data_IF_331417033887
#
_entry.id   IF_331417033887
#
_cell.length_a   1.000
_cell.length_b   1.000
_cell.length_c   1.000
_cell.angle_alpha   90.00
_cell.angle_beta   90.00
_cell.angle_gamma   90.00
#
_symmetry.space_group_name_H-M   'P 1'
#
loop_
_entity.id
_entity.type
_entity.pdbx_description
1 polymer ?
#
# COMPACT_ATOMS: atom_id res chain seq x y z
N UNK A 1 -30.90 -5.49 -40.97
CA UNK A 1 -29.26 -5.12 -40.80
C UNK A 1 -29.51 -3.79 -39.65
N UNK A 2 -29.01 -3.95 -38.38
CA UNK A 2 -29.23 -3.00 -37.14
C UNK A 2 -27.97 -2.64 -37.57
N UNK A 3 -27.51 -1.13 -37.64
CA UNK A 3 -26.30 -0.11 -37.84
C UNK A 3 -26.02 -0.55 -36.08
N UNK A 4 -25.38 -0.73 -35.37
CA UNK A 4 -24.55 0.04 -33.98
C UNK A 4 -23.83 0.66 -34.41
N UNK A 5 -24.15 2.29 -34.25
CA UNK A 5 -22.47 2.99 -33.59
C UNK A 5 -22.02 3.11 -32.42
N UNK A 6 -20.51 2.56 -32.20
CA UNK A 6 -20.18 2.35 -31.29
C UNK A 6 -19.42 3.81 -31.43
N UNK A 7 -19.57 4.49 -29.86
CA UNK A 7 -18.89 6.03 -29.87
C UNK A 7 -18.07 5.66 -28.75
N UNK A 8 -17.05 4.51 -28.74
CA UNK A 8 -16.09 4.38 -27.20
C UNK A 8 -15.23 5.64 -26.97
N UNK A 9 -15.73 6.38 -25.84
CA UNK A 9 -14.52 7.33 -25.58
C UNK A 9 -13.90 6.82 -24.02
N UNK A 10 -12.68 7.37 -23.80
CA UNK A 10 -12.31 7.40 -22.33
C UNK A 10 -12.24 8.82 -21.46
N UNK A 11 -13.02 9.31 -20.99
CA UNK A 11 -13.12 10.09 -19.89
C UNK A 11 -12.66 10.57 -18.85
N UNK A 12 -11.61 9.22 -17.96
CA UNK A 12 -11.16 9.45 -16.88
C UNK A 12 -9.76 8.20 -16.85
N UNK A 13 -9.22 8.34 -15.77
CA UNK A 13 -8.12 7.58 -15.29
C UNK A 13 -7.85 8.06 -13.44
N UNK A 14 -8.71 6.50 -12.91
CA UNK A 14 -8.99 6.94 -11.29
C UNK A 14 -8.22 5.67 -11.28
N UNK A 15 -6.99 5.65 -10.07
CA UNK A 15 -5.69 6.77 -9.83
C UNK A 15 -5.18 7.50 -11.04
N UNK A 16 -4.48 8.40 -11.71
CA UNK A 16 -4.02 8.60 -12.79
C UNK A 16 -2.19 8.22 -12.56
N UNK A 17 -1.74 7.91 -11.62
CA UNK A 17 -0.79 7.44 -10.65
C UNK A 17 -0.63 5.87 -10.28
N UNK A 18 0.10 5.42 -10.32
CA UNK A 18 0.27 4.08 -9.52
C UNK A 18 1.75 2.96 -10.16
N UNK A 19 1.70 2.01 -9.76
CA UNK A 19 3.32 0.85 -10.17
C UNK A 19 2.45 -0.05 -10.75
N UNK A 20 3.58 -0.70 -11.55
CA UNK A 20 3.16 -2.34 -11.81
C UNK A 20 2.12 -2.52 -11.21
N UNK A 21 1.37 -3.37 -11.65
CA UNK A 21 0.36 -4.36 -10.68
C UNK A 21 -0.65 -3.74 -9.89
N UNK A 22 -0.95 -2.39 -10.20
CA UNK A 22 -1.41 -1.29 -9.29
C UNK A 22 -3.11 -1.51 -10.09
N UNK A 23 -4.00 -1.30 -9.39
CA UNK A 23 -5.74 -1.33 -10.18
C UNK A 23 -6.11 0.19 -10.44
N UNK A 24 -6.60 0.02 -11.84
CA UNK A 24 -6.86 1.02 -12.02
C UNK A 24 -7.99 1.50 -12.55
N UNK A 25 -8.82 2.46 -12.17
CA UNK A 25 -10.51 2.18 -12.90
C UNK A 25 -10.33 3.20 -13.93
N UNK A 26 -10.95 3.03 -15.30
CA UNK A 26 -10.82 3.85 -16.20
C UNK A 26 -12.27 4.17 -16.95
N UNK A 27 -13.08 5.47 -16.73
CA UNK A 27 -14.63 5.94 -16.67
C UNK A 27 -14.65 6.18 -18.33
N UNK A 28 -15.87 6.50 -18.92
CA UNK A 28 -15.78 6.80 -20.55
C UNK A 28 -16.92 6.30 -21.10
N UNK A 29 -17.44 5.33 -22.35
CA UNK A 29 -18.88 5.36 -22.92
C UNK A 29 -18.90 4.11 -23.51
N UNK A 30 -19.37 3.18 -23.95
CA UNK A 30 -19.49 2.17 -25.10
C UNK A 30 -18.45 1.04 -24.69
N UNK A 31 -18.08 0.79 -23.42
CA UNK A 31 -17.21 -0.03 -23.06
C UNK A 31 -17.27 -1.72 -23.46
N UNK A 32 -19.08 -1.62 -23.08
CA UNK A 32 -19.51 -3.20 -23.69
C UNK A 32 -18.72 -4.13 -24.48
N UNK A 33 -18.05 -5.11 -24.87
CA UNK A 33 -17.61 -5.87 -25.64
C UNK A 33 -16.23 -5.04 -25.75
N UNK A 34 -15.46 -4.77 -24.91
CA UNK A 34 -14.22 -4.22 -24.59
C UNK A 34 -13.25 -5.51 -25.15
N UNK A 35 -12.75 -5.33 -26.41
CA UNK A 35 -11.41 -5.86 -26.55
C UNK A 35 -10.02 -6.47 -26.24
N UNK A 36 -9.43 -5.12 -25.71
CA UNK A 36 -8.52 -4.66 -25.06
C UNK A 36 -8.40 -3.20 -24.57
N UNK A 37 -7.59 -3.21 -23.41
CA UNK A 37 -7.00 -1.84 -22.76
C UNK A 37 -5.82 -2.00 -22.78
N UNK A 38 -4.57 -1.11 -22.83
CA UNK A 38 -3.46 -0.95 -23.27
C UNK A 38 -3.14 0.42 -22.52
N UNK A 39 -1.97 0.72 -21.94
CA UNK A 39 -1.51 1.81 -21.37
C UNK A 39 0.17 2.05 -21.79
N UNK A 40 0.11 3.07 -22.90
CA UNK A 40 0.97 3.46 -23.87
C UNK A 40 1.61 2.70 -24.27
N UNK A 41 0.53 1.73 -25.00
CA UNK A 41 1.11 0.82 -25.76
C UNK A 41 0.90 -0.31 -25.47
N UNK A 42 1.57 -0.58 -23.83
CA UNK A 42 1.60 -1.67 -23.36
C UNK A 42 0.53 -2.80 -23.28
N UNK A 43 -0.18 -3.58 -23.40
CA UNK A 43 -1.52 -4.15 -23.69
C UNK A 43 -1.69 -4.82 -21.62
N UNK A 44 -2.32 -4.54 -21.47
CA UNK A 44 -3.35 -5.32 -20.08
C UNK A 44 -3.30 -6.68 -20.39
N UNK A 45 -3.03 -7.42 -19.35
CA UNK A 45 -3.06 -8.79 -19.33
C UNK A 45 -4.07 -9.44 -18.51
N UNK A 46 -4.82 -8.29 -17.77
CA UNK A 46 -6.26 -8.53 -16.81
C UNK A 46 -7.02 -6.95 -16.91
N UNK A 47 -8.11 -7.11 -17.28
CA UNK A 47 -8.85 -6.44 -16.92
C UNK A 47 -10.86 -6.71 -16.70
N UNK A 48 -11.75 -6.03 -16.28
CA UNK A 48 -12.91 -6.31 -15.92
C UNK A 48 -13.91 -4.96 -16.96
N UNK A 49 -14.90 -5.09 -17.73
CA UNK A 49 -15.43 -4.65 -18.11
C UNK A 49 -16.91 -4.26 -16.72
N UNK A 50 -16.83 -3.70 -16.28
CA UNK A 50 -17.81 -3.51 -14.96
C UNK A 50 -18.75 -2.85 -15.11
N UNK A 51 -19.40 -2.71 -16.29
CA UNK A 51 -20.80 -1.79 -16.87
C UNK A 51 -19.94 -1.36 -18.23
N UNK A 52 -21.19 -0.38 -18.79
CA UNK A 52 -20.61 0.14 -20.38
C UNK A 52 -20.36 1.73 -20.04
N UNK A 53 -19.73 2.02 -18.98
CA UNK A 53 -18.96 2.99 -18.47
C UNK A 53 -17.94 2.75 -17.67
N UNK A 54 -17.45 1.93 -17.42
CA UNK A 54 -16.24 1.92 -16.54
C UNK A 54 -15.68 0.36 -16.67
N UNK A 55 -14.31 0.61 -16.83
CA UNK A 55 -13.70 -0.91 -16.96
C UNK A 55 -12.20 -0.57 -15.48
N UNK A 56 -12.18 -2.14 -14.95
CA UNK A 56 -11.71 -1.79 -13.71
C UNK A 56 -10.08 -2.64 -14.67
N UNK A 57 -8.70 -2.53 -14.42
CA UNK A 57 -7.53 -2.56 -14.98
C UNK A 57 -6.76 -2.65 -14.09
N UNK A 58 -5.83 -3.67 -14.65
CA UNK A 58 -4.56 -4.16 -13.59
C UNK A 58 -3.35 -3.38 -14.45
N UNK A 59 -1.75 -2.67 -13.74
CA UNK A 59 -1.35 -2.05 -14.81
C UNK A 59 -0.28 -2.94 -15.12
N UNK A 60 -0.28 -3.64 -16.35
CA UNK A 60 1.09 -4.72 -16.80
C UNK A 60 2.27 -4.02 -16.64
N UNK A 61 3.23 -5.44 -16.42
CA UNK A 61 4.42 -5.04 -16.92
C UNK A 61 4.92 -4.08 -17.71
N UNK A 62 6.20 -3.52 -17.77
CA UNK A 62 6.92 -2.95 -18.84
C UNK A 62 5.83 -1.81 -19.33
N UNK A 63 4.65 -1.11 -18.42
CA UNK A 63 4.21 -0.09 -18.79
C UNK A 63 4.92 0.87 -18.50
N UNK A 64 4.85 2.00 -19.46
CA UNK A 64 5.63 3.41 -19.22
C UNK A 64 4.72 4.22 -19.12
N UNK A 65 5.13 5.74 -18.72
CA UNK A 65 4.03 7.11 -18.84
C UNK A 65 3.46 7.43 -19.55
N UNK A 66 1.91 7.39 -20.11
CA UNK A 66 1.37 7.72 -21.55
C UNK A 66 0.30 7.80 -21.48
N UNK A 67 -0.52 7.56 -22.16
CA UNK A 67 -2.33 7.78 -22.52
C UNK A 67 -2.71 6.42 -22.65
N UNK A 68 -3.72 5.81 -22.19
CA UNK A 68 -4.61 4.58 -21.72
C UNK A 68 -5.57 4.58 -23.35
N UNK A 69 -5.67 3.40 -23.89
CA UNK A 69 -6.41 3.46 -24.73
C UNK A 69 -6.78 1.88 -24.65
N UNK A 70 -8.63 2.46 -24.56
CA UNK A 70 -9.53 0.84 -24.93
C UNK A 70 -9.85 0.69 -26.18
N UNK A 71 -10.07 -0.40 -26.43
CA UNK A 71 -10.61 -1.07 -28.04
C UNK A 71 -11.53 -1.72 -27.98
N UNK A 72 -13.12 -1.61 -28.71
CA UNK A 72 -14.04 -1.87 -28.77
C UNK A 72 -14.89 -2.01 -29.89
N UNK A 73 -15.06 -3.13 -31.05
CA UNK A 73 -15.36 -3.92 -31.59
C UNK A 73 -14.99 -3.15 -32.82
N UNK A 74 -13.21 -3.04 -33.03
CA UNK A 74 -12.84 -2.55 -34.34
C UNK A 74 -12.38 -0.85 -34.03
N UNK A 75 -12.97 -0.35 -32.69
CA UNK A 75 -13.07 1.16 -32.74
C UNK A 75 -11.93 1.10 -31.20
N UNK A 76 -11.38 2.03 -31.64
CA UNK A 76 -10.51 2.79 -30.13
C UNK A 76 -10.48 4.14 -29.52
N UNK A 77 -10.56 4.69 -28.25
CA UNK A 77 -10.26 5.52 -27.80
C UNK A 77 -8.91 5.39 -26.40
N UNK A 78 -8.41 6.74 -26.90
CA UNK A 78 -7.02 6.91 -25.70
C UNK A 78 -7.71 7.85 -24.97
N UNK A 79 -7.49 8.05 -23.97
CA UNK A 79 -7.65 9.14 -22.87
C UNK A 79 -6.82 10.64 -23.63
N UNK A 80 -7.28 11.53 -22.74
CA UNK A 80 -6.82 12.79 -22.58
C UNK A 80 -5.66 13.02 -22.01
N UNK A 81 -5.42 12.26 -20.99
CA UNK A 81 -4.09 12.18 -19.95
C UNK A 81 -3.82 10.86 -19.34
N UNK A 82 -1.99 11.57 -19.04
CA UNK A 82 -1.42 10.23 -19.00
C UNK A 82 -1.57 9.73 -17.79
N UNK A 83 -1.61 8.32 -17.84
CA UNK A 83 -1.69 7.62 -16.71
C UNK A 83 0.19 7.40 -16.49
N UNK A 84 0.53 8.28 -14.85
CA UNK A 84 2.48 7.88 -14.70
C UNK A 84 2.47 6.90 -14.09
N UNK A 85 3.73 6.01 -14.80
CA UNK A 85 3.98 5.15 -13.76
C UNK A 85 5.24 5.73 -12.74
N UNK A 86 4.77 5.52 -11.34
CA UNK A 86 5.53 4.97 -10.55
C UNK A 86 6.30 4.25 -9.45
N UNK A 87 7.11 5.21 -8.83
CA UNK A 87 7.80 3.63 -8.43
C UNK A 87 7.30 3.65 -6.84
N UNK A 88 7.27 2.08 -6.48
CA UNK A 88 6.47 2.13 -5.43
C UNK A 88 7.51 3.18 -4.11
N UNK A 89 6.92 3.38 -2.91
CA UNK A 89 7.53 4.05 -2.01
C UNK A 89 7.90 2.57 -0.78
N UNK A 90 8.99 3.03 -0.39
CA UNK A 90 9.71 1.67 0.68
C UNK A 90 9.19 2.87 2.10
N UNK A 91 8.80 1.84 2.71
CA UNK A 91 8.18 2.26 4.56
C UNK A 91 9.60 1.89 5.22
N UNK A 92 10.98 1.69 6.41
CA UNK A 92 11.32 1.69 6.46
C UNK A 92 10.90 2.13 8.10
N UNK A 93 10.36 1.02 9.07
CA UNK A 93 9.56 1.16 10.48
C UNK A 93 10.42 0.20 11.36
N UNK A 94 10.63 0.87 12.57
CA UNK A 94 11.22 0.16 13.73
C UNK A 94 10.10 0.88 14.66
N UNK A 95 9.65 -0.73 15.62
CA UNK A 95 8.93 -1.13 17.14
C UNK A 95 9.55 -2.32 17.75
N UNK A 96 9.42 -1.93 18.51
CA UNK A 96 9.29 -3.20 19.44
C UNK A 96 8.24 -3.60 20.01
N UNK A 97 7.64 -4.84 19.93
CA UNK A 97 6.52 -5.38 20.54
C UNK A 97 6.74 -5.87 22.04
N UNK A 98 5.87 -5.56 23.48
CA UNK A 98 6.27 -5.97 24.69
C UNK A 98 6.23 -7.32 24.94
N UNK A 99 5.66 -8.10 24.16
CA UNK A 99 5.58 -9.58 24.66
C UNK A 99 6.45 -10.47 23.98
N UNK A 100 7.55 -9.75 23.20
CA UNK A 100 8.63 -10.42 22.58
C UNK A 100 9.85 -9.65 23.20
N UNK A 101 9.92 -8.63 23.76
CA UNK A 101 11.04 -7.83 23.91
C UNK A 101 11.98 -8.42 25.17
N UNK A 102 13.08 -8.65 24.38
CA UNK A 102 14.46 -9.71 25.38
C UNK A 102 15.20 -8.34 25.91
N UNK A 103 15.35 -7.75 25.84
CA UNK A 103 16.06 -7.14 26.49
C UNK A 103 17.11 -6.08 25.30
N UNK A 104 18.16 -5.36 25.92
CA UNK A 104 19.48 -4.82 25.28
C UNK A 104 19.18 -4.24 23.33
N UNK A 105 17.60 -3.70 23.29
CA UNK A 105 16.83 -3.31 21.86
C UNK A 105 16.75 -5.07 20.98
N UNK A 106 16.41 -5.55 21.20
CA UNK A 106 16.14 -6.99 20.58
C UNK A 106 14.86 -7.44 21.07
N UNK A 107 14.39 -8.40 20.28
CA UNK A 107 13.53 -9.08 20.48
C UNK A 107 13.52 -10.75 20.03
N UNK A 108 12.94 -11.75 20.75
CA UNK A 108 13.00 -13.00 20.77
C UNK A 108 12.60 -13.88 19.36
N UNK A 109 13.35 -14.18 18.49
CA UNK A 109 13.30 -14.62 17.03
C UNK A 109 11.78 -15.78 17.28
N UNK A 110 10.49 -15.38 17.06
CA UNK A 110 9.19 -16.51 17.26
C UNK A 110 9.38 -17.59 16.11
N UNK A 111 9.60 -16.64 15.30
CA UNK A 111 9.17 -17.84 13.61
C UNK A 111 10.33 -18.46 13.78
N UNK A 112 11.56 -18.32 13.56
CA UNK A 112 12.81 -18.59 13.45
C UNK A 112 12.80 -19.95 14.67
N UNK A 113 12.83 -19.81 16.27
CA UNK A 113 12.43 -21.05 17.06
C UNK A 113 11.34 -21.72 16.51
N UNK A 114 10.22 -21.85 15.84
CA UNK A 114 9.00 -22.51 15.56
C UNK A 114 9.65 -23.24 14.35
N UNK A 115 10.52 -22.32 13.66
CA UNK A 115 10.91 -23.15 12.04
C UNK A 115 9.94 -22.74 11.15
N UNK A 116 9.46 -21.98 11.15
CA UNK A 116 8.61 -21.44 10.32
C UNK A 116 8.89 -20.28 9.13
N UNK A 117 9.87 -19.72 9.86
CA UNK A 117 11.01 -18.37 9.18
C UNK A 117 12.01 -18.71 8.14
N UNK A 118 12.21 -17.47 7.70
CA UNK A 118 13.22 -18.05 6.53
C UNK A 118 14.23 -17.71 6.88
N UNK A 119 14.56 -16.45 7.80
CA UNK A 119 15.67 -16.19 8.49
C UNK A 119 15.83 -16.55 9.96
N UNK A 120 16.86 -16.42 10.38
CA UNK A 120 17.13 -16.83 11.95
C UNK A 120 16.45 -15.60 13.02
N UNK A 121 16.73 -14.40 12.34
CA UNK A 121 15.98 -12.94 13.04
C UNK A 121 14.72 -12.61 12.80
N UNK A 122 14.23 -13.64 12.43
CA UNK A 122 12.51 -13.35 12.06
C UNK A 122 11.37 -13.56 13.39
N UNK A 123 10.90 -12.29 13.98
CA UNK A 123 9.96 -12.45 15.02
C UNK A 123 8.79 -12.87 14.48
N UNK A 124 8.27 -12.14 14.12
CA UNK A 124 6.16 -12.50 13.91
C UNK A 124 5.65 -11.30 12.54
N UNK A 125 5.12 -11.74 11.83
CA UNK A 125 4.15 -10.61 10.81
C UNK A 125 3.29 -9.52 11.43
N UNK A 126 3.64 -8.58 11.00
CA UNK A 126 2.77 -7.31 11.33
C UNK A 126 1.89 -6.70 9.83
N UNK A 127 0.85 -6.16 10.33
CA UNK A 127 0.08 -5.13 9.16
C UNK A 127 0.64 -3.73 9.58
N UNK A 128 1.18 -3.04 8.46
CA UNK A 128 1.40 -1.77 8.57
C UNK A 128 -0.15 -1.08 7.06
N UNK A 129 -0.91 -0.48 8.31
CA UNK A 129 -1.80 0.22 7.73
C UNK A 129 -1.35 2.10 7.73
N UNK A 130 -2.12 2.62 6.53
CA UNK A 130 -1.68 4.15 6.56
C UNK A 130 -2.88 4.74 5.99
N UNK A 131 -3.33 5.83 7.19
CA UNK A 131 -4.43 5.67 6.86
C UNK A 131 -4.57 7.62 6.72
N UNK A 132 -5.64 8.38 5.83
CA UNK A 132 -5.55 9.77 5.89
C UNK A 132 -5.01 10.68 6.68
N UNK A 133 -3.80 11.96 6.13
CA UNK A 133 -3.42 12.80 7.46
C UNK A 133 -4.41 13.17 7.65
N UNK A 134 -5.08 13.71 7.22
CA UNK A 134 -6.17 15.02 7.75
C UNK A 134 -7.25 14.29 8.21
N UNK A 135 -8.07 13.34 8.19
CA UNK A 135 -9.35 12.67 9.26
C UNK A 135 -8.84 11.48 9.77
N UNK A 136 -7.65 10.87 9.50
CA UNK A 136 -7.28 9.38 10.37
C UNK A 136 -8.44 8.55 10.05
N UNK A 137 -9.61 8.70 8.97
CA UNK A 137 -10.35 7.81 9.06
C UNK A 137 -10.72 6.83 7.64
N UNK A 138 -10.19 7.24 6.56
CA UNK A 138 -9.78 7.01 5.43
C UNK A 138 -8.55 5.86 5.38
N UNK A 139 -8.77 5.00 4.85
CA UNK A 139 -7.51 3.52 4.74
C UNK A 139 -6.84 4.24 3.33
N UNK A 140 -5.82 4.85 3.05
CA UNK A 140 -4.90 5.00 2.47
C UNK A 140 -4.27 3.79 1.38
N UNK A 141 -3.50 3.12 1.92
CA UNK A 141 -2.54 1.98 1.63
C UNK A 141 -2.69 0.97 3.03
N UNK A 142 -1.97 -0.52 2.11
CA UNK A 142 -1.83 -1.73 3.78
C UNK A 142 -0.59 -2.53 2.52
N UNK A 143 0.23 -2.63 4.23
CA UNK A 143 0.95 -3.47 3.45
C UNK A 143 1.37 -4.66 4.92
N UNK A 144 2.01 -5.59 4.28
CA UNK A 144 2.29 -6.69 5.22
C UNK A 144 4.15 -6.99 5.39
N UNK A 145 4.31 -7.45 6.86
CA UNK A 145 6.13 -7.14 6.31
C UNK A 145 6.16 -8.61 7.70
N UNK A 146 7.69 -9.11 7.91
CA UNK A 146 7.86 -9.41 8.68
C UNK A 146 9.20 -8.70 10.10
N UNK A 147 8.14 -8.26 11.10
CA UNK A 147 9.78 -7.61 11.70
C UNK A 147 10.89 -8.18 12.30
N UNK A 148 11.40 -7.79 12.61
CA UNK A 148 13.07 -8.58 12.86
C UNK A 148 13.00 -8.09 14.18
N UNK A 149 14.31 -9.25 14.73
CA UNK A 149 14.58 -9.03 16.17
C UNK A 149 15.09 -7.36 16.71
N UNK A 150 15.83 -7.04 15.71
CA UNK A 150 16.60 -5.39 15.87
C UNK A 150 14.63 -4.36 15.94
N UNK A 151 13.89 -4.88 15.61
CA UNK A 151 12.56 -4.02 15.38
C UNK A 151 12.59 -3.71 14.34
N UNK A 152 13.20 -3.71 13.22
CA UNK A 152 13.40 -3.61 11.90
C UNK A 152 12.14 -4.17 11.12
N UNK A 153 11.89 -3.53 10.30
CA UNK A 153 10.55 -3.81 8.93
C UNK A 153 10.91 -3.22 7.51
N UNK A 154 10.97 -3.91 6.75
CA UNK A 154 10.78 -2.76 5.13
C UNK A 154 9.67 -2.76 4.39
N UNK A 155 9.14 -2.01 4.49
CA UNK A 155 7.86 -2.31 3.47
C UNK A 155 7.42 -1.83 2.04
N UNK A 156 7.03 -2.55 1.02
CA UNK A 156 6.66 -1.93 -0.31
C UNK A 156 5.14 -1.42 -0.44
N UNK A 157 4.70 0.28 -0.30
CA UNK A 157 3.73 0.44 -0.74
C UNK A 157 3.21 1.29 -2.01
N UNK A 158 2.10 1.47 -2.38
CA UNK A 158 2.06 1.78 -3.67
C UNK A 158 2.39 2.63 -4.20
N UNK A 159 3.07 3.51 -5.40
CA UNK A 159 3.23 4.73 -5.65
C UNK A 159 2.09 6.11 -5.45
N UNK A 160 0.96 5.11 -5.56
CA UNK A 160 0.11 6.38 -4.94
C UNK A 160 0.22 7.20 -3.37
N UNK A 161 1.02 6.75 -2.66
CA UNK A 161 1.15 7.48 -1.48
C UNK A 161 2.13 8.24 -1.63
N UNK A 162 2.60 8.58 -2.18
CA UNK A 162 4.14 9.31 -2.60
C UNK A 162 3.48 10.85 -2.42
N UNK A 163 4.18 11.90 -1.43
CA UNK A 163 4.08 13.17 -1.88
C UNK A 163 2.99 13.42 -0.76
N UNK A 164 1.81 12.54 -0.74
CA UNK A 164 0.67 12.42 0.90
C UNK A 164 0.42 12.06 2.09
N UNK A 165 0.16 12.71 2.97
CA UNK A 165 0.62 12.00 4.47
C UNK A 165 -0.51 11.49 5.27
N UNK A 166 -0.38 10.33 5.90
CA UNK A 166 -0.97 9.26 6.42
C UNK A 166 -0.23 9.58 7.97
N UNK A 167 -1.47 8.65 8.84
CA UNK A 167 -1.35 8.36 10.16
C UNK A 167 -0.35 6.75 9.38
N UNK A 168 0.34 6.27 10.06
CA UNK A 168 1.25 4.74 10.02
C UNK A 168 0.61 3.96 11.55
N UNK A 169 -0.24 3.29 11.41
CA UNK A 169 -1.27 2.59 12.18
C UNK A 169 0.02 0.53 11.86
N UNK A 170 0.90 0.48 13.05
CA UNK A 170 1.30 -0.64 12.97
C UNK A 170 0.13 -1.73 13.98
N UNK A 171 -0.13 -3.06 13.56
CA UNK A 171 -1.33 -3.65 13.59
C UNK A 171 -0.17 -5.23 13.75
N UNK A 172 -0.57 -5.70 15.08
CA UNK A 172 -0.08 -6.88 15.23
C UNK A 172 -1.13 -8.24 16.39
N UNK A 173 -1.02 -9.44 15.97
CA UNK A 173 -2.39 -9.87 16.78
C UNK A 173 -2.38 -9.94 18.41
N UNK A 174 -0.88 -9.42 19.11
CA UNK A 174 -0.41 -9.71 20.45
C UNK A 174 -0.45 -8.37 20.67
N UNK A 175 -0.65 -7.30 19.98
CA UNK A 175 -0.27 -6.17 20.65
C UNK A 175 -1.57 -5.05 20.22
N UNK A 176 -2.08 -4.17 21.28
CA UNK A 176 -2.22 -3.17 21.27
C UNK A 176 -1.96 -2.35 19.90
N UNK A 177 -3.31 -1.93 18.73
CA UNK A 177 -3.16 -1.41 17.70
C UNK A 177 -2.18 0.00 18.10
N UNK A 178 -1.08 0.43 17.35
CA UNK A 178 0.09 1.81 17.73
C UNK A 178 0.10 2.75 16.05
N UNK A 179 -0.46 3.83 16.81
CA UNK A 179 -0.41 4.79 15.70
C UNK A 179 0.89 5.90 15.52
N UNK A 180 1.17 6.49 14.61
CA UNK A 180 1.88 7.69 14.88
C UNK A 180 1.50 8.71 15.21
N UNK A 181 1.98 9.41 16.13
CA UNK A 181 1.74 10.40 16.85
C UNK A 181 1.27 11.71 16.02
N UNK A 182 1.46 11.75 14.70
CA UNK A 182 0.93 12.54 13.80
C UNK A 182 1.23 12.00 12.07
N UNK A 183 0.51 12.73 11.60
CA UNK A 183 0.93 12.02 9.93
C UNK A 183 2.16 12.21 9.37
N UNK A 184 2.37 11.56 8.82
CA UNK A 184 3.96 11.75 8.14
C UNK A 184 3.85 11.64 6.70
N UNK A 185 4.64 12.30 5.92
CA UNK A 185 4.47 12.52 4.43
C UNK A 185 5.54 11.72 4.13
N UNK A 186 4.98 10.79 3.05
CA UNK A 186 5.41 9.17 2.31
C UNK A 186 6.42 9.80 1.30
N UNK A 187 7.98 9.56 1.10
CA UNK A 187 8.24 10.05 0.38
C UNK A 187 8.87 8.66 -0.74
N UNK A 188 9.22 8.63 -1.65
CA UNK A 188 9.64 7.25 -2.40
C UNK A 188 10.35 6.62 -1.26
N UNK A 189 11.50 6.74 -0.28
CA UNK A 189 11.53 6.53 0.96
C UNK A 189 11.38 7.22 2.21
N UNK A 190 10.82 6.38 3.32
CA UNK A 190 10.67 7.42 4.45
C UNK A 190 10.69 6.19 5.83
N UNK A 191 11.30 6.95 6.34
CA UNK A 191 11.50 6.00 7.93
C UNK A 191 10.78 6.74 9.43
N UNK A 192 10.19 5.65 9.67
CA UNK A 192 9.70 5.77 11.19
C UNK A 192 9.66 4.95 12.67
N UNK A 193 10.61 6.08 13.26
CA UNK A 193 11.04 5.12 14.83
C UNK A 193 9.92 5.25 15.72
N UNK A 194 9.29 3.97 16.53
CA UNK A 194 8.36 4.30 17.68
C UNK A 194 9.55 4.30 18.49
N UNK A 195 10.32 3.34 18.72
CA UNK A 195 11.13 3.06 19.96
C UNK A 195 11.66 3.95 20.95
N UNK A 196 11.80 5.03 20.20
CA UNK A 196 12.87 6.34 20.97
C UNK A 196 11.92 7.08 21.67
N UNK A 197 10.71 7.37 21.72
CA UNK A 197 9.75 8.40 23.18
C UNK A 197 8.21 7.72 22.73
N UNK A 198 8.01 7.48 23.99
CA UNK A 198 6.44 7.75 24.06
C UNK A 198 5.08 8.32 23.04
N UNK A 199 6.62 9.72 23.06
CA UNK A 199 5.58 10.61 21.79
C UNK A 199 5.89 10.22 20.64
N UNK A 200 6.28 9.53 20.34
CA UNK A 200 6.20 8.75 18.89
C UNK A 200 5.38 8.35 18.60
N UNK A 201 4.03 7.70 19.91
CA UNK A 201 3.11 7.13 18.84
C UNK A 201 1.58 8.27 19.44
N UNK A 202 0.25 7.99 18.85
CA UNK A 202 -0.22 8.65 19.40
C UNK A 202 -0.90 8.67 20.04
N UNK A 203 -1.21 9.67 21.71
CA UNK A 203 -1.54 9.49 22.95
C UNK A 203 -0.65 8.81 23.79
N UNK A 204 0.36 9.26 23.10
CA UNK A 204 1.89 7.99 24.16
C UNK A 204 1.57 6.89 23.88
N UNK A 205 0.98 6.39 23.41
CA UNK A 205 0.72 4.60 23.68
C UNK A 205 1.61 3.73 23.47
N UNK A 206 2.65 4.38 23.93
CA UNK A 206 3.75 2.99 24.09
C UNK A 206 4.60 2.94 25.54
N UNK A 207 4.95 2.13 26.25
CA UNK A 207 5.57 1.62 27.22
C UNK A 207 7.32 1.57 27.49
N UNK A 208 7.72 2.40 28.51
CA UNK A 208 9.45 2.48 28.41
C UNK A 208 9.56 1.36 29.15
N UNK A 209 10.65 0.26 28.39
CA UNK A 209 11.17 -1.01 29.22
C UNK A 209 12.77 -1.17 29.67
N UNK A 210 13.16 -0.03 29.06
CA UNK A 210 14.49 0.11 29.11
C UNK A 210 15.22 1.91 29.22
N UNK A 211 15.91 2.13 29.92
CA UNK A 211 16.33 3.76 29.40
C UNK A 211 15.84 4.53 28.48
N UNK A 212 15.01 4.91 27.79
CA UNK A 212 14.65 5.46 26.30
C UNK A 212 14.80 4.15 25.59
N UNK A 213 14.22 3.51 25.56
CA UNK A 213 13.23 2.10 24.70
C UNK A 213 11.96 2.12 24.84
N UNK A 214 11.17 2.34 24.07
CA UNK A 214 9.55 2.02 24.23
C UNK A 214 9.16 0.86 23.01
N UNK A 215 8.30 0.35 23.51
CA UNK A 215 7.69 -0.76 22.93
C UNK A 215 6.35 -0.54 23.24
N UNK A 216 5.42 -1.76 22.16
CA UNK A 216 4.30 -1.31 21.78
C UNK A 216 3.42 -2.63 22.65
N UNK A 217 2.13 -1.69 23.32
CA UNK A 217 1.60 -2.92 24.28
C UNK A 217 0.94 -3.82 24.02
N UNK A 218 1.14 -5.15 24.70
CA UNK A 218 0.65 -6.15 24.64
C UNK A 218 -0.62 -5.93 24.32
N UNK A 219 -1.69 -6.71 23.76
CA UNK A 219 -2.98 -7.16 23.61
C UNK A 219 -3.41 -8.05 24.41
N UNK A 220 -4.12 -7.98 24.98
CA UNK A 220 -4.88 -9.28 25.90
C UNK A 220 -6.12 -9.13 25.55
N UNK A 221 -6.32 -10.84 24.65
CA UNK A 221 -7.57 -11.43 24.13
C UNK A 221 -8.13 -11.59 25.49
N UNK A 222 -9.42 -11.23 25.97
CA UNK A 222 -10.03 -11.74 26.93
C UNK A 222 -11.07 -12.23 26.64
#
# INVERSE_FOLDING_TARGET
>A
MNLTIINVSVTGIAPSTGSVGSTVVISGLDFTGATGVSFNGTAATSYTVDNNGQITVTVPAGTTTGPVTVNVGGCSATSSGNFTIGTNATLNLKAYMQGYYAGSGLMTSVLANQGVGTNTNEVDAITVELYDGATGATLGASAQGVILTDGTVSLSLPATVVGNSYYIAVKHRNTVATWSASAVTMGTTTSYDFTTAATQAYGSNMIEVETGVYVMYTGEIS
#
